data_IF_431413754281
#
_entry.id   IF_431413754281
#
_cell.length_a   1.000
_cell.length_b   1.000
_cell.length_c   1.000
_cell.angle_alpha   90.00
_cell.angle_beta   90.00
_cell.angle_gamma   90.00
#
_symmetry.space_group_name_H-M   'P 1'
#
loop_
_entity.id
_entity.type
_entity.pdbx_description
1 polymer ?
#
# COMPACT_ATOMS: atom_id res chain seq x y z
N UNK A 1 8.83 0.36 21.65
CA UNK A 1 8.96 -1.48 21.27
C UNK A 1 8.46 -2.14 22.05
N UNK A 2 8.13 -3.07 20.83
CA UNK A 2 7.04 -4.05 21.73
C UNK A 2 7.60 -5.31 22.71
N UNK A 3 6.82 -5.04 23.62
CA UNK A 3 7.01 -6.41 24.93
C UNK A 3 7.09 -7.44 24.45
N UNK A 4 6.42 -8.18 23.52
CA UNK A 4 5.67 -9.28 23.11
C UNK A 4 5.01 -9.31 21.71
N UNK A 5 5.43 -9.93 20.93
CA UNK A 5 5.19 -9.94 19.71
C UNK A 5 4.71 -11.89 18.96
N UNK A 6 4.24 -12.07 18.25
CA UNK A 6 3.90 -13.27 17.35
C UNK A 6 3.73 -12.87 15.90
N UNK A 7 4.24 -13.90 15.45
CA UNK A 7 4.52 -13.62 13.92
C UNK A 7 3.84 -15.00 13.60
N UNK A 8 2.49 -14.84 12.90
CA UNK A 8 1.60 -15.75 11.67
C UNK A 8 1.69 -15.36 10.57
N UNK A 9 2.28 -16.54 9.94
CA UNK A 9 2.74 -16.85 8.30
C UNK A 9 1.08 -16.54 7.79
N UNK A 10 0.61 -15.86 6.48
CA UNK A 10 0.21 -15.95 5.43
C UNK A 10 -0.15 -17.19 4.93
N UNK A 11 -0.76 -18.16 5.15
CA UNK A 11 -0.39 -19.50 4.61
C UNK A 11 -1.20 -20.00 3.18
N UNK A 12 -2.53 -19.49 3.20
CA UNK A 12 -3.33 -19.74 2.28
C UNK A 12 -3.04 -18.88 1.07
N UNK A 13 -3.52 -19.77 -0.44
CA UNK A 13 -2.87 -19.82 -1.27
C UNK A 13 -4.34 -18.81 -1.92
N UNK A 14 -3.98 -17.67 -2.68
CA UNK A 14 -4.56 -16.99 -3.47
C UNK A 14 -6.18 -17.54 -4.11
N UNK A 15 -5.69 -18.93 -5.03
CA UNK A 15 -7.23 -19.38 -5.18
C UNK A 15 -8.00 -20.06 -4.30
N UNK A 16 -7.51 -20.47 -3.31
CA UNK A 16 -8.28 -20.85 -2.14
C UNK A 16 -9.27 -19.37 -1.51
N UNK A 17 -8.39 -18.60 -1.38
CA UNK A 17 -9.35 -17.48 -0.59
C UNK A 17 -9.82 -16.77 -1.84
N UNK A 18 -9.91 -17.25 -3.10
CA UNK A 18 -10.92 -16.79 -4.16
C UNK A 18 -12.19 -17.41 -3.90
N UNK A 19 -12.30 -18.50 -3.89
CA UNK A 19 -13.17 -19.39 -3.30
C UNK A 19 -14.28 -19.34 -2.42
N UNK A 20 -13.39 -19.62 -1.41
CA UNK A 20 -13.79 -18.69 -0.10
C UNK A 20 -14.37 -17.43 -0.02
N UNK A 21 -14.00 -16.35 -0.03
CA UNK A 21 -14.17 -15.21 -0.77
C UNK A 21 -15.58 -15.14 -1.75
N UNK A 22 -15.39 -15.88 -2.28
CA UNK A 22 -17.19 -16.25 -3.58
C UNK A 22 -18.41 -16.92 -2.37
N UNK A 23 -17.71 -17.99 -1.90
CA UNK A 23 -18.89 -18.72 -0.88
C UNK A 23 -19.45 -17.88 0.54
N UNK A 24 -18.35 -16.49 0.72
CA UNK A 24 -18.77 -15.98 2.22
C UNK A 24 -19.04 -14.71 1.57
N UNK A 25 -19.09 -14.43 0.36
CA UNK A 25 -19.76 -12.90 0.28
C UNK A 25 -18.82 -11.84 0.94
N UNK A 26 -17.07 -12.42 0.83
CA UNK A 26 -16.45 -11.65 1.62
C UNK A 26 -15.11 -10.73 0.54
N UNK A 27 -14.53 -9.57 0.47
CA UNK A 27 -13.71 -9.52 -0.15
C UNK A 27 -12.52 -10.66 0.11
N UNK A 28 -11.64 -10.99 -1.50
CA UNK A 28 -10.51 -11.81 -1.39
C UNK A 28 -9.32 -11.59 -0.56
N UNK A 29 -8.81 -10.11 -0.64
CA UNK A 29 -8.03 -9.49 0.31
C UNK A 29 -8.49 -10.20 1.89
N UNK A 30 -9.49 -10.18 2.33
CA UNK A 30 -9.77 -10.50 3.99
C UNK A 30 -9.64 -11.71 4.13
N UNK A 31 -10.38 -12.48 2.71
CA UNK A 31 -10.39 -14.02 2.86
C UNK A 31 -9.10 -14.77 2.87
N UNK A 32 -7.72 -13.87 2.34
CA UNK A 32 -6.92 -14.26 2.16
C UNK A 32 -5.76 -14.46 3.72
N UNK A 33 -6.27 -13.38 4.62
CA UNK A 33 -5.62 -12.81 5.61
C UNK A 33 -6.24 -13.40 6.66
N UNK A 34 -7.65 -14.34 6.36
CA UNK A 34 -8.01 -14.83 7.85
C UNK A 34 -7.53 -16.50 7.71
N UNK A 35 -7.25 -16.26 9.34
CA UNK A 35 -6.09 -17.32 9.50
C UNK A 35 -6.61 -17.31 11.18
N UNK A 36 -6.81 -18.76 11.60
CA UNK A 36 -7.36 -19.31 12.77
C UNK A 36 -6.58 -19.27 13.93
N UNK A 37 -5.34 -19.00 13.92
CA UNK A 37 -4.34 -19.06 15.34
C UNK A 37 -4.21 -17.54 15.20
N UNK A 38 -4.34 -16.50 13.80
CA UNK A 38 -4.62 -15.05 14.66
C UNK A 38 -6.04 -15.23 15.58
N UNK A 39 -6.89 -15.17 15.09
CA UNK A 39 -8.17 -15.15 15.90
C UNK A 39 -7.89 -15.89 17.46
N UNK A 40 -7.18 -16.72 17.71
CA UNK A 40 -6.52 -17.60 18.87
C UNK A 40 -6.00 -16.32 19.57
N UNK A 41 -4.86 -15.81 19.12
CA UNK A 41 -3.69 -15.07 19.78
C UNK A 41 -4.00 -13.90 20.04
N UNK A 42 -5.20 -13.18 19.15
CA UNK A 42 -6.03 -11.76 19.37
C UNK A 42 -7.01 -12.60 21.03
N UNK A 43 -7.51 -13.31 20.53
CA UNK A 43 -8.51 -13.79 21.84
C UNK A 43 -7.74 -14.14 23.34
N UNK A 44 -6.73 -14.72 23.11
CA UNK A 44 -5.54 -15.09 23.99
C UNK A 44 -4.85 -14.06 24.62
N UNK A 45 -4.70 -13.25 24.03
CA UNK A 45 -4.50 -11.89 24.80
C UNK A 45 -5.01 -10.88 25.68
N UNK A 46 -6.46 -10.63 24.43
CA UNK A 46 -7.06 -10.19 25.72
C UNK A 46 -7.65 -10.92 26.46
N UNK A 47 -8.03 -12.19 26.87
CA UNK A 47 -8.22 -12.81 27.84
C UNK A 47 -7.23 -12.56 28.89
N UNK A 48 -5.99 -12.34 28.76
CA UNK A 48 -4.92 -12.54 29.97
C UNK A 48 -4.24 -11.21 29.87
N UNK A 49 -4.27 -10.28 29.47
CA UNK A 49 -3.88 -9.09 29.43
C UNK A 49 -4.87 -7.84 29.23
N UNK A 50 -4.81 -6.66 30.38
CA UNK A 50 -5.72 -5.53 30.53
C UNK A 50 -4.97 -4.92 29.17
N UNK A 51 -5.96 -4.99 27.93
CA UNK A 51 -5.57 -4.11 26.21
C UNK A 51 -7.09 -2.79 26.82
N UNK A 52 -6.20 -1.68 26.87
CA UNK A 52 -6.88 -0.47 26.54
C UNK A 52 -7.49 0.18 25.17
N UNK A 53 -6.68 -0.33 24.25
CA UNK A 53 -6.21 0.68 22.84
C UNK A 53 -6.32 -1.24 21.63
N UNK A 54 -6.69 -0.70 21.08
CA UNK A 54 -6.51 -2.28 19.70
C UNK A 54 -5.91 -0.89 18.61
N UNK A 55 -4.99 -1.18 18.10
CA UNK A 55 -4.04 -0.54 16.98
C UNK A 55 -3.86 -1.56 15.93
N UNK A 56 -5.07 -1.31 14.72
CA UNK A 56 -4.88 -1.84 13.51
C UNK A 56 -4.29 -1.29 12.39
N UNK A 57 -3.46 -2.19 11.96
CA UNK A 57 -2.61 -1.50 10.63
C UNK A 57 -3.50 -2.60 9.43
N UNK A 58 -3.95 -1.64 8.21
CA UNK A 58 -4.71 -2.38 6.97
C UNK A 58 -6.06 -3.03 7.57
N UNK A 59 -6.70 -2.24 6.43
CA UNK A 59 -8.12 -3.12 6.31
C UNK A 59 -8.40 -4.66 6.61
N UNK A 60 -7.79 -5.54 6.25
CA UNK A 60 -7.59 -6.65 5.87
C UNK A 60 -7.38 -7.18 7.70
N UNK A 61 -6.66 -6.65 8.19
CA UNK A 61 -6.50 -6.84 9.88
C UNK A 61 -7.47 -6.45 10.84
N UNK A 62 -8.56 -5.52 10.55
CA UNK A 62 -9.86 -5.04 10.67
C UNK A 62 -10.70 -6.25 11.06
N UNK A 63 -10.47 -7.49 10.33
CA UNK A 63 -11.69 -8.92 10.77
C UNK A 63 -11.69 -9.22 11.94
N UNK A 64 -10.16 -8.92 12.77
CA UNK A 64 -9.73 -9.76 13.99
C UNK A 64 -10.40 -8.85 15.34
N UNK A 65 -10.84 -7.51 15.38
CA UNK A 65 -10.87 -6.50 15.94
C UNK A 65 -12.73 -7.16 16.72
N UNK A 66 -12.55 -8.35 17.82
CA UNK A 66 -13.77 -7.81 18.58
C UNK A 66 -15.06 -7.60 18.40
N UNK A 67 -15.97 -7.72 18.38
CA UNK A 67 -16.94 -7.18 18.67
C UNK A 67 -17.65 -6.42 19.59
N UNK A 68 -17.56 -7.27 20.74
CA UNK A 68 -17.68 -6.64 22.34
C UNK A 68 -16.65 -5.83 23.05
N UNK A 69 -15.50 -5.69 22.07
CA UNK A 69 -14.35 -4.79 22.53
C UNK A 69 -14.43 -3.20 22.98
N UNK A 70 -14.49 -3.15 24.39
CA UNK A 70 -14.79 -2.38 25.13
C UNK A 70 -13.73 -1.08 25.18
N UNK A 71 -12.61 -1.55 24.39
CA UNK A 71 -11.78 -0.16 24.42
C UNK A 71 -11.42 0.78 23.34
N UNK A 72 -11.01 1.52 22.97
CA UNK A 72 -10.77 2.31 22.25
C UNK A 72 -9.78 1.86 21.06
N UNK A 73 -10.41 1.79 19.82
CA UNK A 73 -9.68 0.89 18.22
C UNK A 73 -9.44 2.18 17.90
N UNK A 74 -8.56 2.06 16.85
CA UNK A 74 -7.70 2.98 16.25
C UNK A 74 -7.14 2.46 14.78
N UNK A 75 -7.82 2.04 14.04
CA UNK A 75 -7.14 2.02 12.51
C UNK A 75 -6.79 2.62 11.61
N UNK A 76 -5.58 2.40 10.99
CA UNK A 76 -4.64 2.90 10.26
C UNK A 76 -5.35 2.19 9.20
N UNK A 77 -5.97 2.65 7.98
CA UNK A 77 -6.41 1.86 6.74
C UNK A 77 -5.23 2.31 5.67
N UNK A 78 -4.42 3.26 5.74
CA UNK A 78 -3.35 3.58 4.84
C UNK A 78 -3.58 4.48 3.47
N UNK A 79 -4.18 3.34 2.53
CA UNK A 79 -5.36 4.01 1.49
C UNK A 79 -6.78 3.44 1.30
N UNK A 80 -7.13 4.23 0.25
CA UNK A 80 -8.20 3.55 0.44
C UNK A 80 -8.81 2.67 -0.81
N UNK A 81 -8.33 1.15 -0.28
CA UNK A 81 -8.50 -0.08 -1.25
C UNK A 81 -9.35 -0.18 -2.27
N UNK A 82 -11.02 -0.07 -1.97
CA UNK A 82 -11.91 0.06 -2.46
C UNK A 82 -11.66 0.78 -3.70
N UNK A 83 -11.24 2.17 -3.84
CA UNK A 83 -11.16 2.95 -5.02
C UNK A 83 -9.94 2.46 -5.87
N UNK A 84 -8.64 2.10 -5.14
CA UNK A 84 -7.97 1.13 -5.82
C UNK A 84 -7.94 0.41 -6.75
N UNK A 85 -9.38 -0.52 -6.20
CA UNK A 85 -9.92 -1.77 -6.91
C UNK A 85 -10.76 -1.64 -8.33
N UNK A 86 -11.31 -0.26 -7.60
CA UNK A 86 -12.53 0.34 -8.94
C UNK A 86 -11.27 1.24 -9.35
N UNK A 87 -10.34 1.80 -9.80
CA UNK A 87 -9.58 2.29 -10.77
C UNK A 87 -8.78 1.12 -11.59
N UNK A 88 -8.57 0.06 -11.01
CA UNK A 88 -8.08 -1.77 -11.76
C UNK A 88 -8.84 -1.61 -12.42
N UNK A 89 -10.39 -1.11 -12.58
CA UNK A 89 -11.65 -2.16 -12.79
C UNK A 89 -11.80 -1.48 -14.03
N UNK A 90 -11.64 -0.13 -13.68
CA UNK A 90 -12.06 0.83 -14.80
C UNK A 90 -10.93 1.08 -15.99
N UNK A 91 -9.83 0.58 -15.82
CA UNK A 91 -8.11 0.18 -16.52
C UNK A 91 -8.35 -0.75 -17.27
N UNK A 92 -9.53 -1.43 -17.00
CA UNK A 92 -9.78 -2.79 -17.88
C UNK A 92 -9.32 -3.89 -17.42
N UNK A 93 -8.67 -3.94 -16.05
CA UNK A 93 -7.77 -5.08 -15.40
C UNK A 93 -8.66 -5.63 -14.51
N UNK A 94 -9.07 -6.75 -14.89
CA UNK A 94 -10.18 -8.11 -14.55
C UNK A 94 -11.29 -7.54 -14.26
N UNK A 95 -11.79 -6.76 -14.99
CA UNK A 95 -12.94 -5.96 -14.83
C UNK A 95 -13.70 -6.41 -13.52
N UNK A 96 -14.38 -7.30 -13.78
CA UNK A 96 -15.93 -7.66 -12.51
C UNK A 96 -15.55 -8.65 -11.72
N UNK A 97 -13.98 -9.08 -11.29
CA UNK A 97 -13.21 -9.33 -9.90
C UNK A 97 -13.17 -7.95 -9.07
N UNK A 98 -12.18 -6.70 -9.67
CA UNK A 98 -11.90 -5.93 -9.20
C UNK A 98 -12.95 -5.03 -8.73
N UNK A 99 -13.96 -4.76 -9.79
CA UNK A 99 -15.41 -4.28 -9.33
C UNK A 99 -16.01 -4.92 -8.28
N UNK A 100 -16.02 -5.90 -7.97
CA UNK A 100 -16.40 -6.59 -6.88
C UNK A 100 -15.56 -6.61 -5.73
N UNK A 101 -14.29 -6.66 -5.89
CA UNK A 101 -13.66 -6.49 -4.56
C UNK A 101 -13.43 -5.07 -4.35
N UNK A 102 -13.80 -3.99 -5.08
CA UNK A 102 -13.53 -2.42 -4.82
C UNK A 102 -15.07 -2.06 -3.94
N UNK A 103 -16.21 -2.74 -4.46
CA UNK A 103 -17.52 -2.88 -3.59
C UNK A 103 -17.45 -3.41 -2.11
N UNK A 104 -16.64 -5.01 -2.51
CA UNK A 104 -17.00 -5.17 -1.26
C UNK A 104 -16.23 -4.83 0.07
N UNK A 105 -14.86 -4.10 -0.73
CA UNK A 105 -14.12 -3.27 0.32
C UNK A 105 -14.24 -2.04 0.94
N UNK A 106 -15.26 -1.49 0.08
CA UNK A 106 -16.01 -0.18 0.59
C UNK A 106 -16.93 -0.36 1.51
N UNK A 107 -17.16 -1.75 1.80
CA UNK A 107 -18.54 -1.90 2.85
C UNK A 107 -17.57 -2.43 3.88
N UNK A 108 -16.33 -3.18 3.92
CA UNK A 108 -15.53 -3.09 5.30
C UNK A 108 -14.97 -1.92 5.70
N UNK A 109 -14.93 -1.30 4.62
CA UNK A 109 -14.22 0.03 4.88
C UNK A 109 -14.88 1.00 6.30
N UNK A 110 -16.15 0.83 5.38
CA UNK A 110 -17.04 1.74 6.19
C UNK A 110 -17.36 1.00 7.36
N UNK A 111 -17.91 -0.67 7.46
CA UNK A 111 -17.80 -1.28 8.84
C UNK A 111 -16.59 -0.83 9.85
N UNK A 112 -15.63 -0.99 9.63
CA UNK A 112 -14.22 -0.41 10.58
C UNK A 112 -14.33 0.75 10.91
N UNK A 113 -14.70 1.87 9.64
CA UNK A 113 -14.81 3.10 10.17
C UNK A 113 -15.59 3.93 11.46
N UNK A 114 -17.34 2.92 11.47
CA UNK A 114 -18.16 3.26 12.04
C UNK A 114 -18.03 2.23 13.33
N UNK A 115 -16.78 1.29 13.47
CA UNK A 115 -16.08 0.57 14.86
C UNK A 115 -14.89 1.25 15.39
N UNK A 116 -14.02 2.13 14.58
CA UNK A 116 -13.15 3.14 15.38
C UNK A 116 -13.85 4.20 15.96
N UNK A 117 -12.44 4.03 17.06
CA UNK A 117 -12.75 6.04 17.27
C UNK A 117 -11.95 6.69 16.87
N UNK A 118 -10.88 6.18 16.00
CA UNK A 118 -10.00 6.88 14.85
C UNK A 118 -10.00 6.77 13.82
N UNK A 119 -10.05 6.94 12.54
CA UNK A 119 -9.62 6.14 11.25
C UNK A 119 -8.94 6.70 10.59
N UNK A 120 -7.15 6.01 10.34
CA UNK A 120 -6.30 6.99 9.90
C UNK A 120 -6.11 7.13 8.31
N UNK A 121 -5.85 7.79 7.73
CA UNK A 121 -5.21 7.56 6.16
C UNK A 121 -3.77 8.04 5.88
N UNK A 122 -2.86 7.71 4.88
CA UNK A 122 -1.29 8.51 4.81
C UNK A 122 -1.72 9.54 4.29
N UNK A 123 -2.74 10.42 3.80
CA UNK A 123 -2.62 11.55 3.31
C UNK A 123 -3.84 12.50 3.33
N UNK A 124 -3.90 13.65 3.42
CA UNK A 124 -4.99 14.42 3.57
C UNK A 124 -6.01 14.02 2.50
N UNK A 125 -5.16 13.71 0.92
CA UNK A 125 -5.96 13.55 0.14
C UNK A 125 -6.85 12.41 -0.16
N UNK A 126 -6.17 11.14 0.32
CA UNK A 126 -6.63 9.87 1.36
C UNK A 126 -7.91 10.02 1.95
N UNK A 127 -7.34 10.91 2.90
CA UNK A 127 -8.47 11.49 4.18
C UNK A 127 -9.90 11.97 3.66
N UNK A 128 -9.63 12.57 2.70
CA UNK A 128 -10.73 13.39 1.81
C UNK A 128 -11.46 12.67 1.22
N UNK A 129 -10.55 11.98 0.09
CA UNK A 129 -11.29 10.68 -0.71
C UNK A 129 -12.23 9.89 0.10
N UNK A 130 -11.70 9.52 0.77
CA UNK A 130 -12.31 8.26 2.02
C UNK A 130 -13.32 8.94 3.18
N UNK A 131 -13.50 10.09 3.40
CA UNK A 131 -14.23 11.14 3.80
C UNK A 131 -15.97 11.59 2.86
N UNK A 132 -14.94 11.36 1.59
CA UNK A 132 -16.48 11.37 0.04
C UNK A 132 -17.40 9.91 -0.33
N UNK A 133 -17.25 8.84 0.51
CA UNK A 133 -17.10 7.62 0.47
C UNK A 133 -17.81 6.88 1.74
N UNK A 134 -18.08 8.10 2.70
CA UNK A 134 -18.90 7.07 3.61
C UNK A 134 -20.60 8.01 4.20
N UNK A 135 -21.36 7.50 4.48
CA UNK A 135 -22.63 8.00 4.65
C UNK A 135 -22.87 8.65 6.01
N UNK A 136 -22.05 8.45 6.77
CA UNK A 136 -22.02 9.08 8.27
C UNK A 136 -21.05 9.76 8.64
N UNK A 137 -20.54 10.98 7.96
CA UNK A 137 -19.54 11.48 8.08
C UNK A 137 -19.47 12.50 9.40
N UNK A 138 -20.31 12.67 10.11
CA UNK A 138 -20.10 13.22 11.33
C UNK A 138 -19.95 12.38 12.81
N UNK A 139 -20.10 11.46 12.78
CA UNK A 139 -19.96 10.39 13.86
C UNK A 139 -18.27 9.74 13.69
N UNK A 140 -17.64 9.98 12.44
CA UNK A 140 -16.29 9.13 12.06
C UNK A 140 -15.31 10.25 12.37
N UNK A 141 -14.29 10.21 13.06
CA UNK A 141 -13.04 10.29 13.20
C UNK A 141 -12.32 9.89 12.63
N UNK A 142 -12.05 11.00 11.29
CA UNK A 142 -10.85 10.18 10.14
C UNK A 142 -9.89 11.70 9.80
N UNK A 143 -8.63 10.95 9.98
CA UNK A 143 -7.89 11.63 10.00
C UNK A 143 -6.20 11.35 8.45
N UNK A 144 -5.50 12.16 8.32
CA UNK A 144 -4.71 12.27 8.27
C UNK A 144 -3.10 11.59 9.12
N UNK A 145 -2.44 10.96 8.94
CA UNK A 145 -1.14 10.39 9.10
C UNK A 145 -0.13 10.11 8.56
N UNK A 146 0.89 11.04 7.52
CA UNK A 146 2.07 10.49 6.88
C UNK A 146 2.84 9.32 7.42
N UNK A 147 3.37 8.81 6.72
CA UNK A 147 4.81 7.75 7.30
C UNK A 147 6.08 8.76 7.94
N UNK A 148 6.48 8.18 8.93
CA UNK A 148 7.36 8.98 9.31
C UNK A 148 8.55 8.25 8.84
N UNK A 149 10.25 8.83 8.29
CA UNK A 149 11.05 8.73 7.98
C UNK A 149 12.14 9.09 9.21
N UNK A 150 13.10 7.85 8.95
CA UNK A 150 14.25 8.39 9.99
C UNK A 150 15.22 9.31 8.87
N UNK A 151 15.19 10.62 9.66
CA UNK A 151 15.47 11.95 9.23
C UNK A 151 17.05 11.59 9.60
N UNK A 152 17.79 11.41 10.51
CA UNK A 152 18.77 11.00 10.88
C UNK A 152 20.03 10.14 10.07
N UNK A 153 19.34 9.07 10.04
CA UNK A 153 19.60 8.01 9.20
C UNK A 153 19.66 8.60 7.39
N UNK A 154 18.44 9.20 7.01
CA UNK A 154 18.52 9.47 5.36
C UNK A 154 18.78 10.86 5.43
N UNK A 155 19.69 11.39 5.95
CA UNK A 155 20.15 12.93 6.36
C UNK A 155 21.10 12.89 5.02
N UNK A 156 20.87 13.50 3.71
CA UNK A 156 22.18 13.50 2.71
C UNK A 156 23.36 14.26 3.26
N UNK A 157 23.81 15.17 4.53
CA UNK A 157 25.21 15.29 4.91
C UNK A 157 26.27 13.83 5.37
N UNK A 158 25.09 13.00 5.49
CA UNK A 158 25.90 11.87 6.20
C UNK A 158 25.79 10.45 4.90
N UNK A 159 25.02 10.91 4.00
CA UNK A 159 25.32 9.51 2.60
C UNK A 159 26.44 10.12 1.32
N UNK A 160 27.50 9.46 1.19
CA UNK A 160 28.42 9.46 -0.26
C UNK A 160 27.24 9.89 -0.96
N UNK A 161 27.29 10.57 -2.18
CA UNK A 161 27.48 10.92 -3.07
C UNK A 161 27.19 9.59 -4.26
N UNK A 162 26.71 9.07 -4.75
CA UNK A 162 26.75 7.92 -5.85
C UNK A 162 27.50 8.57 -7.19
N UNK A 163 28.91 7.94 -7.43
CA UNK A 163 29.29 8.64 -8.46
C UNK A 163 28.86 8.46 -9.81
N UNK A 164 28.05 7.18 -10.23
CA UNK A 164 26.91 7.04 -11.29
C UNK A 164 26.44 8.28 -11.81
N UNK A 165 25.74 8.92 -10.07
CA UNK A 165 25.02 10.14 -10.37
C UNK A 165 25.78 11.63 -10.87
N UNK A 166 26.90 11.34 -9.90
CA UNK A 166 27.56 12.85 -10.69
C UNK A 166 28.14 12.65 -12.18
N UNK A 167 28.64 11.80 -12.11
CA UNK A 167 29.24 11.55 -13.66
C UNK A 167 28.38 11.96 -14.80
N UNK A 168 27.04 12.93 -14.55
CA UNK A 168 26.55 13.10 -15.44
C UNK A 168 26.28 14.34 -15.93
N UNK A 169 26.64 14.38 -17.31
CA UNK A 169 27.03 16.05 -17.53
C UNK A 169 25.00 16.60 -18.06
N UNK A 170 24.47 16.44 -17.46
CA UNK A 170 23.06 16.72 -17.78
C UNK A 170 21.84 16.08 -16.62
N UNK A 171 20.76 17.13 -16.62
CA UNK A 171 19.21 16.34 -16.06
C UNK A 171 19.64 14.27 -15.46
N UNK A 172 19.96 14.29 -14.25
CA UNK A 172 19.69 13.11 -13.73
C UNK A 172 18.12 12.74 -12.80
N UNK A 173 16.98 12.12 -13.75
CA UNK A 173 16.23 11.72 -12.55
C UNK A 173 16.05 10.74 -12.04
N UNK A 174 15.52 10.53 -11.15
CA UNK A 174 15.77 9.26 -10.03
C UNK A 174 14.27 8.82 -9.81
N UNK A 175 13.76 7.62 -9.86
CA UNK A 175 12.58 7.47 -9.15
C UNK A 175 13.01 5.86 -8.18
N UNK A 176 12.67 5.43 -7.43
CA UNK A 176 12.49 4.63 -6.33
C UNK A 176 11.34 3.93 -6.00
N UNK A 177 11.46 2.85 -5.98
CA UNK A 177 10.45 1.75 -5.44
C UNK A 177 10.43 0.40 -5.43
N UNK A 178 9.62 -0.16 -5.26
CA UNK A 178 9.71 -2.01 -5.65
C UNK A 178 9.11 -2.04 -7.35
N UNK A 179 10.15 -2.50 -7.91
CA UNK A 179 9.80 -2.45 -9.37
C UNK A 179 9.51 -3.53 -10.24
N UNK A 180 8.52 -4.50 -9.04
CA UNK A 180 7.40 -5.47 -9.47
C UNK A 180 6.19 -4.88 -8.96
N UNK A 181 6.07 -3.86 -8.75
CA UNK A 181 4.61 -3.32 -7.91
C UNK A 181 3.92 -2.79 -9.52
N UNK A 182 2.67 -2.78 -10.01
CA UNK A 182 2.47 -2.58 -10.84
C UNK A 182 2.14 -0.86 -11.29
N UNK A 183 1.80 -0.55 -10.66
CA UNK A 183 1.70 1.45 -10.39
C UNK A 183 2.75 1.89 -10.36
N UNK A 184 4.35 1.04 -10.23
CA UNK A 184 5.72 1.78 -9.93
C UNK A 184 5.99 1.21 -11.31
N UNK A 185 5.41 -0.03 -12.07
CA UNK A 185 6.13 0.07 -13.38
C UNK A 185 5.21 0.54 -14.56
N UNK A 186 3.96 0.74 -14.14
CA UNK A 186 3.51 1.54 -15.64
C UNK A 186 3.68 3.10 -15.05
N UNK A 187 4.03 3.93 -13.98
CA UNK A 187 4.87 4.95 -13.95
C UNK A 187 6.25 5.13 -14.75
N UNK A 188 7.40 4.27 -14.43
CA UNK A 188 8.47 4.18 -14.52
C UNK A 188 8.43 4.11 -16.60
N UNK A 189 7.26 3.19 -16.72
CA UNK A 189 7.14 2.80 -18.76
C UNK A 189 6.71 4.06 -19.09
N UNK A 190 5.69 4.81 -18.49
CA UNK A 190 4.91 6.23 -18.85
C UNK A 190 6.26 7.00 -18.75
N UNK A 191 7.15 7.40 -17.72
CA UNK A 191 8.50 7.94 -17.83
C UNK A 191 9.56 8.12 -18.74
N UNK A 192 9.68 6.68 -19.68
CA UNK A 192 10.51 6.20 -20.73
C UNK A 192 9.75 6.90 -21.68
N UNK A 193 8.48 6.64 -21.25
CA UNK A 193 7.95 6.38 -23.13
C UNK A 193 7.28 8.42 -23.55
N UNK A 194 7.13 9.26 -22.14
CA UNK A 194 6.65 10.18 -22.73
C UNK A 194 7.40 11.18 -21.79
N UNK A 195 8.08 10.98 -20.83
CA UNK A 195 8.79 12.50 -20.90
C UNK A 195 10.33 11.86 -21.10
N UNK A 196 11.01 10.85 -21.04
CA UNK A 196 12.50 11.14 -21.47
C UNK A 196 12.80 11.57 -23.00
N UNK A 197 12.15 11.05 -23.79
CA UNK A 197 12.07 11.53 -25.54
C UNK A 197 12.15 13.21 -25.36
N UNK A 198 11.49 13.51 -24.77
CA UNK A 198 11.14 15.27 -24.47
C UNK A 198 12.18 16.03 -23.94
N UNK A 199 12.44 15.42 -22.96
CA UNK A 199 13.87 15.62 -21.95
C UNK A 199 14.79 15.51 -22.79
N UNK A 200 15.28 14.56 -23.36
CA UNK A 200 16.64 14.52 -24.44
C UNK A 200 16.67 15.03 -25.77
N UNK A 201 15.43 15.82 -26.03
CA UNK A 201 15.67 16.79 -26.89
C UNK A 201 16.13 18.29 -26.31
N UNK A 202 15.97 18.39 -25.46
CA UNK A 202 16.75 19.93 -24.60
C UNK A 202 18.17 19.54 -23.70
N UNK A 203 18.64 17.96 -23.36
CA UNK A 203 19.35 17.51 -22.65
C UNK A 203 19.70 16.06 -23.44
N UNK A 204 20.64 15.83 -24.06
CA UNK A 204 20.83 15.12 -25.04
C UNK A 204 21.43 13.60 -24.52
N UNK A 205 22.04 14.57 -22.70
CA UNK A 205 22.77 13.70 -21.64
C UNK A 205 21.91 13.11 -20.28
N UNK A 206 20.70 13.38 -20.66
CA UNK A 206 19.76 12.99 -19.60
C UNK A 206 19.64 11.85 -19.18
N UNK A 207 19.50 11.56 -18.01
CA UNK A 207 19.13 10.14 -17.48
C UNK A 207 18.15 10.03 -17.04
N UNK A 208 17.83 8.90 -16.63
CA UNK A 208 16.73 8.34 -15.62
C UNK A 208 17.20 7.07 -15.05
N UNK A 209 17.36 7.27 -13.92
CA UNK A 209 17.33 5.73 -12.97
C UNK A 209 16.08 5.44 -12.09
N UNK A 210 16.32 4.34 -12.65
CA UNK A 210 15.16 3.33 -11.82
C UNK A 210 15.77 2.18 -10.50
N UNK A 211 15.51 2.99 -9.66
CA UNK A 211 16.49 1.98 -8.50
C UNK A 211 15.08 1.36 -7.64
N UNK A 212 15.27 0.09 -7.40
CA UNK A 212 15.07 -0.71 -6.18
C UNK A 212 14.67 -2.56 -6.80
N UNK A 213 14.00 -3.32 -5.54
CA UNK A 213 13.58 -4.68 -5.79
C UNK A 213 13.25 -5.22 -6.88
N UNK A 214 13.26 -6.23 -7.32
CA UNK A 214 12.40 -6.57 -8.36
C UNK A 214 12.10 -6.06 -9.61
N UNK A 215 13.28 -5.59 -10.10
CA UNK A 215 12.85 -5.26 -11.43
C UNK A 215 12.35 -6.09 -12.35
N UNK A 216 10.93 -5.84 -13.44
CA UNK A 216 10.48 -6.62 -14.25
C UNK A 216 11.16 -6.96 -15.35
N UNK A 217 11.08 -8.18 -16.23
CA UNK A 217 11.88 -8.16 -17.33
C UNK A 217 11.57 -6.80 -18.38
N UNK A 218 10.41 -6.68 -18.43
CA UNK A 218 10.35 -5.08 -19.25
C UNK A 218 10.34 -4.09 -19.28
N UNK A 219 11.27 -3.33 -17.87
CA UNK A 219 11.63 -2.86 -16.92
C UNK A 219 13.46 -2.76 -17.34
N UNK A 220 13.93 -4.54 -17.40
CA UNK A 220 15.79 -4.26 -17.42
C UNK A 220 15.80 -4.59 -18.59
N UNK A 221 15.03 -4.69 -19.99
CA UNK A 221 15.36 -4.55 -20.96
C UNK A 221 15.53 -3.68 -21.65
N UNK A 222 15.09 -2.40 -20.66
CA UNK A 222 15.08 -0.97 -21.11
C UNK A 222 16.52 -0.90 -20.66
N UNK A 223 17.25 -1.51 -19.90
CA UNK A 223 18.38 -0.54 -19.48
C UNK A 223 19.36 -0.17 -20.29
N UNK A 224 20.17 0.99 -20.81
CA UNK A 224 20.68 1.26 -21.72
C UNK A 224 20.05 1.58 -23.10
N UNK A 225 18.76 1.61 -22.92
CA UNK A 225 18.08 2.65 -23.64
C UNK A 225 17.70 4.36 -23.81
N UNK A 226 18.24 5.07 -24.68
CA UNK A 226 17.88 6.65 -24.26
C UNK A 226 17.88 7.20 -23.12
N UNK A 227 19.39 6.61 -22.37
CA UNK A 227 19.32 7.23 -21.31
C UNK A 227 18.63 6.92 -19.95
N UNK A 228 18.26 5.58 -20.13
CA UNK A 228 17.52 4.74 -18.83
C UNK A 228 18.70 3.91 -18.75
N UNK A 229 18.71 3.98 -17.02
CA UNK A 229 19.28 2.68 -16.15
C UNK A 229 18.61 2.47 -14.72
N UNK A 230 18.47 0.83 -15.32
CA UNK A 230 17.93 0.44 -14.46
C UNK A 230 18.88 -0.44 -13.64
N UNK A 231 18.56 -0.31 -12.07
CA UNK A 231 19.39 -0.33 -11.15
C UNK A 231 18.62 -1.84 -10.38
N UNK A 232 19.58 -2.95 -9.94
CA UNK A 232 19.00 -3.55 -8.81
C UNK A 232 18.70 -3.23 -7.68
N UNK A 233 18.74 -4.13 -6.67
CA UNK A 233 18.68 -3.58 -5.09
C UNK A 233 20.83 -3.55 -4.94
#
# INVERSE_FOLDING_TARGET
>A
VAKTHALIERTKPLPQAGIEAVLKGKPVSLAAFDHAAMRRYVAKTLGNHRIDTIFVFSSQMGQYIPDDFAGRVVIDLCDVDSAKFEAYADAGQRRWINRREGRLLATEEMRLANRADTTLLISDSEAALFRSRIDRLEEADIRALGNGIDAEFFDPAHVPVQPDLEEGEGPQLLFTGQMDYPPNVAAAEWVIENVMPELRKMHDRARFHIVGRAPLTSLRNRHGENGVRVWGE
#
